data_IF_738000391649
#
_entry.id   IF_738000391649
#
_cell.length_a   1.000
_cell.length_b   1.000
_cell.length_c   1.000
_cell.angle_alpha   90.00
_cell.angle_beta   90.00
_cell.angle_gamma   90.00
#
_symmetry.space_group_name_H-M   'P 1'
#
loop_
_entity.id
_entity.type
_entity.pdbx_description
1 polymer ?
#
# COMPACT_ATOMS: atom_id res chain seq x y z
N UNK A 1 0.53 -4.34 -10.26
CA UNK A 1 1.59 -4.89 -9.18
C UNK A 1 1.18 -4.26 -7.82
N UNK A 2 1.42 -4.59 -6.86
CA UNK A 2 1.23 -4.04 -5.46
C UNK A 2 1.73 -2.35 -5.20
N UNK A 3 1.62 -1.17 -5.53
CA UNK A 3 1.62 -0.15 -5.19
C UNK A 3 0.72 0.80 -4.15
N UNK A 4 1.76 1.22 -3.17
CA UNK A 4 0.76 1.86 -2.32
C UNK A 4 1.74 2.59 -1.44
N UNK A 5 1.27 3.87 -0.30
CA UNK A 5 1.97 4.08 0.85
C UNK A 5 2.44 3.28 1.91
N UNK A 6 1.78 1.93 2.01
CA UNK A 6 2.40 0.88 2.28
C UNK A 6 3.19 -0.39 2.11
N UNK A 7 3.12 -0.37 0.51
CA UNK A 7 4.16 -1.15 -0.31
C UNK A 7 4.81 -0.04 -1.64
N UNK A 8 5.97 -0.18 -1.11
CA UNK A 8 7.18 0.10 -2.23
C UNK A 8 8.32 -0.13 -2.68
N UNK A 9 8.05 -1.51 -2.68
CA UNK A 9 9.35 -2.59 -3.17
C UNK A 9 9.35 -2.68 -4.40
N UNK A 10 8.46 -1.72 -5.35
CA UNK A 10 9.13 -1.51 -6.81
C UNK A 10 9.19 -0.30 -7.03
N UNK A 11 9.75 0.64 -6.08
CA UNK A 11 10.19 2.07 -6.61
C UNK A 11 11.63 1.97 -7.38
N UNK A 12 12.52 1.32 -6.85
CA UNK A 12 13.84 0.95 -7.32
C UNK A 12 14.09 0.36 -8.54
N UNK A 13 13.69 -0.46 -9.36
CA UNK A 13 13.49 -1.55 -10.46
C UNK A 13 12.67 -1.45 -11.33
N UNK A 14 11.51 -1.48 -10.62
CA UNK A 14 10.19 -1.93 -11.77
C UNK A 14 10.10 -0.96 -12.27
N UNK A 15 9.48 0.41 -11.24
CA UNK A 15 8.86 1.71 -11.92
C UNK A 15 9.86 2.27 -12.95
N UNK A 16 11.20 2.67 -12.41
CA UNK A 16 12.09 3.07 -13.65
C UNK A 16 12.36 1.87 -15.03
N UNK A 17 12.30 0.64 -15.04
CA UNK A 17 12.34 0.24 -16.36
C UNK A 17 10.87 0.25 -16.65
N UNK A 18 9.88 -0.15 -15.91
CA UNK A 18 8.25 0.33 -17.11
C UNK A 18 8.63 1.81 -17.66
N UNK A 19 8.95 2.77 -17.33
CA UNK A 19 9.08 3.99 -17.63
C UNK A 19 10.17 4.18 -18.49
N UNK A 20 10.86 3.52 -18.49
CA UNK A 20 12.13 3.57 -20.06
C UNK A 20 11.68 2.74 -20.77
N UNK A 21 10.29 1.48 -20.82
CA UNK A 21 9.99 0.90 -21.69
C UNK A 21 8.44 1.24 -22.67
N UNK A 22 8.10 2.54 -21.72
CA UNK A 22 6.95 2.95 -21.63
C UNK A 22 5.55 2.02 -21.40
N UNK A 23 5.70 1.08 -20.55
CA UNK A 23 4.81 0.44 -20.12
C UNK A 23 4.24 1.23 -18.58
N UNK A 24 2.35 0.99 -18.84
CA UNK A 24 1.84 2.18 -18.13
C UNK A 24 1.79 0.98 -16.84
N UNK A 25 1.70 1.60 -15.77
CA UNK A 25 1.76 0.90 -13.91
C UNK A 25 0.57 1.12 -13.89
N UNK A 26 -0.13 -0.11 -13.35
CA UNK A 26 -1.49 -0.77 -13.10
C UNK A 26 -1.28 -1.24 -11.29
N UNK A 27 -1.38 -0.45 -10.30
CA UNK A 27 -1.33 -0.51 -8.75
C UNK A 27 -2.80 -1.56 -8.33
N UNK A 28 -2.44 -2.79 -7.81
CA UNK A 28 -3.82 -3.25 -7.12
C UNK A 28 -3.21 -2.81 -5.53
N UNK A 29 -4.47 -2.63 -4.36
CA UNK A 29 -4.74 -2.67 -3.20
C UNK A 29 -4.05 -0.92 -3.06
N UNK A 30 -4.01 0.34 -4.00
CA UNK A 30 -3.63 1.31 -3.65
C UNK A 30 -3.53 2.17 -2.46
N UNK A 31 -4.84 1.32 -1.25
CA UNK A 31 -5.64 2.02 -0.08
C UNK A 31 -4.93 0.66 1.20
N UNK A 32 -3.68 0.39 0.89
CA UNK A 32 -3.43 -0.68 1.89
C UNK A 32 -4.10 -1.82 2.19
N UNK A 33 -4.92 -2.26 1.00
CA UNK A 33 -6.28 -3.18 1.57
C UNK A 33 -7.16 -2.73 2.22
N UNK A 34 -7.45 -1.29 2.18
CA UNK A 34 -8.30 -0.76 3.40
C UNK A 34 -7.80 -0.14 4.62
N UNK A 35 -6.16 -0.98 4.91
CA UNK A 35 -6.14 -0.26 6.01
C UNK A 35 -6.47 1.27 6.15
N UNK A 36 -6.04 2.03 5.23
CA UNK A 36 -5.94 3.88 5.35
C UNK A 36 -7.62 4.25 5.17
N UNK A 37 -8.68 3.02 4.72
CA UNK A 37 -9.99 3.05 4.47
C UNK A 37 -10.24 3.01 6.02
N UNK A 38 -9.67 3.13 7.65
CA UNK A 38 -10.00 2.84 8.61
C UNK A 38 -10.31 1.51 9.00
N UNK A 39 -9.82 0.12 8.16
CA UNK A 39 -10.15 -1.55 8.42
C UNK A 39 -9.05 -1.98 9.17
N UNK A 40 -9.33 -2.01 10.94
CA UNK A 40 -8.98 -2.89 11.74
C UNK A 40 -8.32 -1.46 12.91
N UNK A 41 -8.49 -0.45 12.31
CA UNK A 41 -8.19 0.47 13.31
C UNK A 41 -9.28 1.27 13.86
N UNK A 42 -10.25 1.72 13.54
CA UNK A 42 -11.33 2.28 13.37
C UNK A 42 -12.61 1.14 13.00
N UNK A 43 -12.98 0.76 12.36
CA UNK A 43 -13.72 -0.37 11.95
C UNK A 43 -13.16 -2.29 12.65
N UNK A 44 -14.04 -2.72 13.05
CA UNK A 44 -14.10 -3.83 13.67
C UNK A 44 -13.51 -4.90 12.29
N UNK A 45 -12.72 -6.08 11.99
CA UNK A 45 -12.65 -6.45 11.15
C UNK A 45 -13.97 -7.54 11.22
N UNK A 46 -14.60 -8.42 10.29
CA UNK A 46 -14.89 -9.79 10.59
C UNK A 46 -14.06 -10.59 10.62
N UNK A 47 -14.65 -12.04 11.52
CA UNK A 47 -13.91 -13.35 12.18
C UNK A 47 -13.40 -14.27 10.67
N UNK A 48 -14.14 -13.84 9.77
CA UNK A 48 -13.61 -14.84 8.43
C UNK A 48 -13.02 -13.89 7.68
N UNK A 49 -12.96 -12.54 7.91
CA UNK A 49 -11.94 -11.36 6.57
C UNK A 49 -10.65 -12.08 6.56
N UNK A 50 -10.62 -12.51 5.17
CA UNK A 50 -9.13 -13.02 4.51
C UNK A 50 -8.12 -11.86 5.07
N UNK A 51 -8.30 -10.48 4.98
CA UNK A 51 -7.65 -9.65 5.57
C UNK A 51 -6.89 -9.75 6.76
N UNK A 52 -7.56 -10.53 7.51
CA UNK A 52 -7.41 -11.02 9.26
C UNK A 52 -6.16 -11.73 9.13
N UNK A 53 -5.79 -12.83 8.45
CA UNK A 53 -4.64 -13.40 8.34
C UNK A 53 -3.57 -13.32 7.61
N UNK A 54 -3.12 -11.56 6.83
CA UNK A 54 -2.21 -10.91 6.88
C UNK A 54 -1.71 -10.51 7.38
N UNK A 55 0.12 -10.35 7.34
CA UNK A 55 0.66 -10.46 8.64
C UNK A 55 0.74 -8.85 8.78
N UNK A 56 0.67 -8.08 8.13
CA UNK A 56 0.75 -6.61 8.28
C UNK A 56 -0.97 -6.40 9.64
N UNK A 57 -1.66 -6.74 9.94
CA UNK A 57 -3.31 -6.92 10.22
C UNK A 57 -2.99 -8.00 11.65
N UNK A 58 -1.84 -8.83 11.79
CA UNK A 58 -1.66 -9.26 12.70
C UNK A 58 -2.13 -8.33 14.24
N UNK A 59 -2.44 -8.95 15.44
CA UNK A 59 -2.49 -7.96 16.35
C UNK A 59 -1.37 -6.84 16.86
N UNK A 60 -0.29 -8.20 17.01
CA UNK A 60 1.28 -7.21 17.55
C UNK A 60 1.40 -6.01 16.02
N UNK A 61 1.62 -6.43 14.65
CA UNK A 61 1.85 -5.67 14.15
C UNK A 61 0.68 -4.42 13.54
N UNK A 62 -0.32 -4.63 13.70
CA UNK A 62 -1.47 -3.96 13.85
C UNK A 62 -1.21 -2.68 14.56
N UNK A 63 -0.92 -2.98 15.87
CA UNK A 63 -0.73 -2.18 16.95
C UNK A 63 0.39 -1.08 16.85
N UNK A 64 1.51 -1.54 15.92
CA UNK A 64 2.69 -0.53 16.01
C UNK A 64 2.27 0.17 14.41
N UNK A 65 1.34 -0.57 13.51
CA UNK A 65 1.23 0.36 12.29
C UNK A 65 -0.41 1.36 12.77
N UNK A 66 -0.87 1.04 13.66
CA UNK A 66 -2.02 1.93 13.84
C UNK A 66 -1.34 3.60 13.86
N UNK A 67 0.06 3.61 14.43
CA UNK A 67 0.87 5.03 14.37
C UNK A 67 0.54 5.69 13.09
N UNK A 68 1.01 4.92 11.97
CA UNK A 68 1.16 4.94 10.67
C UNK A 68 -0.39 5.73 10.31
N UNK A 69 -1.29 4.99 10.51
CA UNK A 69 -2.88 5.26 10.33
C UNK A 69 -3.14 6.58 11.02
N UNK A 70 -3.09 7.16 12.23
CA UNK A 70 -2.97 8.24 12.85
C UNK A 70 -1.69 9.61 12.27
N UNK A 71 -1.03 9.37 11.42
CA UNK A 71 -0.24 10.37 11.11
C UNK A 71 -0.90 10.77 9.56
N UNK A 72 -1.35 9.57 8.92
CA UNK A 72 -2.01 10.17 7.33
C UNK A 72 -3.28 10.49 7.74
N UNK A 73 -4.08 10.12 9.12
CA UNK A 73 -5.64 10.81 9.35
C UNK A 73 -4.96 12.16 10.13
N UNK A 74 -4.23 12.64 10.31
CA UNK A 74 -3.81 14.23 10.50
C UNK A 74 -3.53 15.08 9.16
N UNK A 75 -2.98 14.21 8.57
CA UNK A 75 -2.41 14.74 7.12
C UNK A 75 -3.59 15.00 6.38
N UNK A 76 -4.82 13.95 6.28
CA UNK A 76 -5.79 14.28 5.52
C UNK A 76 -6.97 15.02 6.34
N UNK A 77 -6.92 15.48 7.05
CA UNK A 77 -7.49 17.02 7.97
C UNK A 77 -7.01 18.11 7.43
N UNK A 78 -5.42 17.87 7.18
CA UNK A 78 -5.17 19.27 6.84
C UNK A 78 -5.56 19.49 5.28
N UNK A 79 -5.75 18.22 4.57
CA UNK A 79 -6.01 18.18 3.19
C UNK A 79 -7.70 18.59 3.12
N UNK A 80 -8.35 18.64 4.04
CA UNK A 80 -9.41 17.99 4.10
C UNK A 80 -10.19 16.93 3.62
N UNK A 81 -9.62 16.05 3.24
CA UNK A 81 -10.29 14.61 2.50
C UNK A 81 -10.04 13.36 3.60
N UNK A 82 -10.39 12.52 3.52
CA UNK A 82 -10.64 11.35 4.26
C UNK A 82 -8.78 10.75 4.10
N UNK A 83 -8.53 9.85 5.04
CA UNK A 83 -7.68 8.96 4.74
C UNK A 83 -7.28 8.22 3.40
N UNK A 84 -8.37 7.49 2.74
CA UNK A 84 -8.79 6.33 2.15
C UNK A 84 -8.46 7.84 0.34
N UNK A 85 -8.87 8.97 0.15
CA UNK A 85 -8.60 9.86 -0.29
C UNK A 85 -7.50 10.39 -0.43
N UNK A 86 -6.76 10.37 0.54
CA UNK A 86 -5.31 10.90 0.81
C UNK A 86 -4.29 10.10 0.30
N UNK A 87 -4.55 8.59 0.32
CA UNK A 87 -3.86 7.36 0.15
C UNK A 87 -3.61 7.64 -1.58
N UNK A 88 -5.33 7.22 -1.68
CA UNK A 88 -5.12 6.94 -2.96
C UNK A 88 -4.69 8.05 -3.92
N UNK A 89 -4.95 9.50 -3.62
CA UNK A 89 -4.49 10.88 -4.39
C UNK A 89 -2.86 10.62 -4.46
N UNK A 90 -2.37 10.41 -3.48
CA UNK A 90 -0.75 10.34 -3.24
C UNK A 90 -0.13 9.25 -4.67
N UNK A 91 -0.91 8.15 -4.61
CA UNK A 91 -0.48 6.87 -5.68
C UNK A 91 -0.68 7.38 -7.19
N UNK A 92 -2.18 8.11 -7.21
CA UNK A 92 -2.41 8.64 -8.49
C UNK A 92 -1.61 9.56 -9.21
N UNK A 93 -0.50 10.70 -8.61
CA UNK A 93 0.38 11.48 -8.51
C UNK A 93 1.62 11.15 -8.58
N UNK A 94 2.09 9.60 -8.65
CA UNK A 94 3.41 9.06 -8.60
C UNK A 94 3.80 9.42 -9.88
N UNK A 95 2.96 9.80 -11.43
CA UNK A 95 2.79 9.69 -12.24
C UNK A 95 1.73 9.17 -13.32
N UNK A 96 1.83 10.20 -14.52
CA UNK A 96 0.61 9.91 -15.38
C UNK A 96 0.39 8.80 -16.41
N UNK A 97 1.75 7.91 -16.00
CA UNK A 97 1.66 6.48 -16.47
C UNK A 97 1.17 5.39 -15.28
N UNK A 98 0.44 5.89 -14.07
CA UNK A 98 -0.31 5.56 -12.90
C UNK A 98 -1.57 5.33 -12.78
N UNK A 99 -2.31 4.25 -13.18
CA UNK A 99 -3.57 3.84 -13.19
C UNK A 99 -3.77 2.86 -12.12
N UNK A 100 -4.44 3.06 -10.93
CA UNK A 100 -4.53 2.41 -9.46
C UNK A 100 -5.97 1.18 -9.77
N UNK A 101 -6.60 0.71 -9.22
CA UNK A 101 -7.77 0.16 -9.75
C UNK A 101 -8.00 -0.47 -8.51
N UNK A 102 -8.92 0.71 -7.28
CA UNK A 102 -9.46 0.87 -6.14
C UNK A 102 -10.64 0.13 -6.34
N UNK A 103 -10.95 -1.33 -5.43
CA UNK A 103 -12.06 -2.00 -5.84
C UNK A 103 -13.17 -1.37 -4.72
N UNK A 104 -14.13 -2.06 -4.79
CA UNK A 104 -15.52 -1.35 -3.54
C UNK A 104 -16.77 -2.15 -3.78
N UNK A 105 -17.31 -2.57 -3.26
CA UNK A 105 -19.08 -3.42 -3.05
C UNK A 105 -19.69 -2.55 -2.24
N UNK A 106 -19.25 -0.90 -1.77
CA UNK A 106 -20.36 0.29 -1.33
C UNK A 106 -19.63 1.56 -2.14
N UNK A 107 -21.31 1.96 -2.49
CA UNK A 107 -20.95 3.20 -3.18
C UNK A 107 -20.51 4.22 -2.38
N UNK A 108 -20.87 4.44 -1.40
CA UNK A 108 -20.26 5.51 -0.31
C UNK A 108 -18.28 5.68 -0.85
N UNK A 109 -17.72 3.95 -0.75
CA UNK A 109 -16.08 4.20 -0.93
C UNK A 109 -15.97 4.39 -2.43
N UNK A 110 -17.00 4.02 -3.09
CA UNK A 110 -16.93 4.60 -4.90
C UNK A 110 -17.17 6.26 -4.99
N UNK A 111 -17.49 6.74 -4.34
CA UNK A 111 -17.51 8.40 -4.12
C UNK A 111 -16.91 9.02 -3.54
N UNK A 112 -16.25 8.20 -2.56
CA UNK A 112 -14.93 8.82 -2.23
C UNK A 112 -13.39 8.12 -2.80
N UNK A 113 -13.47 7.34 -3.73
CA UNK A 113 -12.31 6.85 -4.50
C UNK A 113 -12.33 7.99 -5.96
N UNK A 114 -13.71 8.41 -6.52
CA UNK A 114 -13.37 9.42 -7.30
C UNK A 114 -13.34 10.84 -6.87
N UNK A 115 -13.41 11.16 -5.18
CA UNK A 115 -13.23 11.96 -4.56
C UNK A 115 -11.60 12.68 -4.39
N UNK A 116 -10.94 11.60 -4.64
CA UNK A 116 -9.51 11.74 -4.82
C UNK A 116 -8.76 12.01 -5.62
N UNK A 117 -9.57 12.33 -6.94
CA UNK A 117 -8.95 12.57 -8.46
C UNK A 117 -9.51 14.47 -7.98
N UNK A 118 -9.90 14.84 -7.30
CA UNK A 118 -10.34 16.46 -7.06
C UNK A 118 -8.72 16.94 -6.34
N UNK A 119 -8.11 16.41 -5.49
CA UNK A 119 -6.86 16.55 -4.50
C UNK A 119 -5.80 16.71 -5.44
N UNK A 120 -5.18 18.05 -5.46
CA UNK A 120 -4.08 18.41 -6.26
C UNK A 120 -2.88 18.57 -5.27
N UNK A 121 -1.71 17.83 -5.07
CA UNK A 121 -0.67 17.53 -3.69
C UNK A 121 0.58 18.42 -4.51
N UNK A 122 0.94 19.26 -3.65
CA UNK A 122 2.36 19.57 -4.56
C UNK A 122 3.57 18.20 -4.20
N UNK A 123 4.81 18.94 -4.55
CA UNK A 123 5.59 17.86 -4.15
C UNK A 123 6.13 17.52 -2.94
N UNK A 124 5.92 18.98 -1.77
CA UNK A 124 6.56 19.26 -0.61
C UNK A 124 5.47 18.09 0.44
N UNK A 125 4.10 18.07 -0.81
CA UNK A 125 2.56 17.73 0.30
C UNK A 125 3.00 16.18 -0.30
N UNK A 126 3.57 15.75 -1.42
CA UNK A 126 3.55 14.37 -1.66
C UNK A 126 4.95 13.81 -0.76
N UNK A 127 5.90 14.68 -0.64
CA UNK A 127 7.07 14.03 0.17
C UNK A 127 6.54 14.31 1.78
N UNK A 128 5.96 15.22 2.18
CA UNK A 128 5.32 14.71 3.53
C UNK A 128 4.56 13.65 4.27
N UNK A 129 3.86 13.49 2.70
CA UNK A 129 2.95 11.92 2.95
C UNK A 129 3.64 10.83 3.02
N UNK A 130 4.35 10.84 2.14
CA UNK A 130 5.78 9.61 1.82
C UNK A 130 6.22 9.57 3.20
N UNK A 131 6.65 10.69 3.94
CA UNK A 131 7.59 10.53 4.98
C UNK A 131 7.20 10.29 6.25
N UNK A 132 5.27 10.28 6.25
CA UNK A 132 4.82 10.18 7.44
C UNK A 132 4.30 8.66 7.11
N UNK A 133 5.06 7.41 6.24
CA UNK A 133 4.73 6.47 5.81
C UNK A 133 6.31 5.73 5.44
N UNK A 134 7.20 5.33 6.72
CA UNK A 134 8.22 4.92 6.40
C UNK A 134 8.06 3.73 6.31
N UNK A 135 8.94 3.24 5.50
CA UNK A 135 8.88 1.44 4.86
C UNK A 135 9.23 0.79 5.77
N UNK A 136 10.62 1.41 6.76
CA UNK A 136 11.23 0.39 7.78
C UNK A 136 10.39 0.87 9.24
N UNK A 137 8.85 1.23 9.24
CA UNK A 137 8.55 1.58 10.30
C UNK A 137 7.15 0.63 10.04
N UNK A 138 6.68 0.04 8.84
CA UNK A 138 5.71 -1.00 8.27
C UNK A 138 6.36 -2.26 9.16
N UNK A 139 5.11 -2.31 9.80
CA UNK A 139 5.45 -4.16 10.83
C UNK A 139 4.49 -5.04 10.09
N UNK A 140 4.99 -6.30 10.15
CA UNK A 140 4.20 -7.45 9.42
C UNK A 140 4.80 -7.28 7.85
N UNK A 141 5.01 -8.94 6.68
CA UNK A 141 5.71 -9.06 5.60
C UNK A 141 4.42 -8.36 4.92
N UNK A 142 4.97 -8.39 3.89
CA UNK A 142 3.83 -7.58 2.43
C UNK A 142 2.82 -8.71 1.91
N UNK A 143 3.75 -9.44 1.75
CA UNK A 143 3.04 -11.43 1.56
C UNK A 143 2.29 -12.06 2.61
N UNK A 144 1.22 -12.86 2.16
CA UNK A 144 1.00 -13.80 3.30
C UNK A 144 2.02 -15.19 3.77
N UNK A 145 2.16 -15.39 4.57
CA UNK A 145 2.91 -16.32 4.79
C UNK A 145 2.95 -17.89 4.01
N UNK A 146 1.65 -17.87 3.62
CA UNK A 146 1.84 -19.42 2.84
C UNK A 146 2.11 -18.79 1.63
N UNK A 147 1.84 -17.80 1.26
CA UNK A 147 2.53 -17.28 -0.37
C UNK A 147 4.07 -17.06 -0.31
N UNK A 148 4.73 -16.67 0.62
CA UNK A 148 5.65 -17.12 0.60
C UNK A 148 6.67 -17.51 0.38
N UNK A 149 6.51 -18.86 0.83
CA UNK A 149 7.35 -20.13 0.93
C UNK A 149 6.84 -20.45 -0.56
N UNK A 150 6.30 -20.39 -1.07
CA UNK A 150 6.07 -20.83 -2.30
C UNK A 150 6.24 -20.17 -3.73
N UNK A 151 7.02 -19.06 -3.08
CA UNK A 151 7.36 -18.03 -4.28
C UNK A 151 9.03 -17.80 -5.05
N UNK A 152 9.28 -17.31 -5.67
CA UNK A 152 10.07 -17.81 -6.67
C UNK A 152 12.09 -16.72 -6.26
N UNK A 153 11.18 -16.25 -4.91
CA UNK A 153 12.57 -15.56 -3.81
C UNK A 153 13.11 -16.95 -3.20
N UNK A 154 12.66 -17.61 -2.94
CA UNK A 154 12.96 -18.88 -2.20
C UNK A 154 13.45 -20.16 -3.22
N UNK A 155 13.06 -19.70 -4.21
CA UNK A 155 13.47 -21.04 -5.29
C UNK A 155 14.46 -20.83 -5.69
N UNK A 156 15.83 -21.28 -4.54
CA UNK A 156 17.42 -21.24 -4.84
C UNK A 156 17.67 -23.20 -5.23
N UNK A 157 18.76 -23.12 -5.98
CA UNK A 157 19.40 -24.48 -6.17
C UNK A 157 20.56 -24.89 -5.34
N UNK A 158 20.62 -26.17 -4.85
CA UNK A 158 21.92 -26.24 -3.97
C UNK A 158 22.95 -25.99 -4.46
N UNK A 159 23.71 -25.22 -4.07
CA UNK A 159 25.26 -24.76 -4.30
C UNK A 159 26.25 -26.49 -4.91
N UNK A 160 26.44 -26.45 -5.68
CA UNK A 160 27.56 -27.20 -6.39
C UNK A 160 28.39 -27.49 -5.02
N UNK A 161 28.32 -29.16 -4.67
CA UNK A 161 29.55 -29.62 -3.93
C UNK A 161 30.59 -29.37 -4.11
N UNK A 162 31.81 -28.27 -3.34
CA UNK A 162 33.17 -28.36 -3.81
C UNK A 162 33.72 -29.35 -3.39
N UNK A 163 33.67 -30.15 -2.81
CA UNK A 163 34.33 -31.47 -2.45
C UNK A 163 35.01 -32.30 -3.26
N UNK A 164 36.02 -31.84 -4.26
CA UNK A 164 36.42 -32.42 -5.11
C UNK A 164 38.16 -32.84 -4.62
#
# INVERSE_FOLDING_TARGET
MEWSLWTRDIEEEIVPLCRELGIGIVPYSPIGRGFFAGKAVVESLPADSFVASHPRFKEENLEKNKNIYIRIDNLAKKHKCTPAQLALAWILQQGDDVIPIPGTSKIKNLDDNIGSLALKLTKEDLKEIADAVPIQEVEGDRTYESMKKVSWKLANTPPKDTKA
#
